data_IF_437545314962
#
_entry.id   IF_437545314962
#
_cell.length_a   1.000
_cell.length_b   1.000
_cell.length_c   1.000
_cell.angle_alpha   90.00
_cell.angle_beta   90.00
_cell.angle_gamma   90.00
#
_symmetry.space_group_name_H-M   'P 1'
#
loop_
_entity.id
_entity.type
_entity.pdbx_description
1 polymer ?
#
# COMPACT_ATOMS: atom_id res chain seq x y z
N UNK A 1 1.73 4.44 -4.84
CA UNK A 1 0.14 4.12 -4.90
C UNK A 1 -0.70 4.40 -4.20
N UNK A 2 -1.91 4.51 -4.87
CA UNK A 2 -2.97 5.17 -4.19
C UNK A 2 -3.65 4.04 -3.60
N UNK A 3 -4.18 4.57 -2.69
CA UNK A 3 -5.32 3.44 -1.64
C UNK A 3 -6.23 4.12 -1.14
N UNK A 4 -7.38 2.94 -1.10
CA UNK A 4 -8.61 3.69 -0.02
C UNK A 4 -8.49 2.90 1.31
N UNK A 5 -8.46 3.98 2.37
CA UNK A 5 -8.13 3.92 3.54
C UNK A 5 -8.74 4.92 4.65
N UNK A 6 -9.40 4.56 5.50
CA UNK A 6 -10.12 5.44 6.53
C UNK A 6 -9.67 6.07 7.24
N UNK A 7 -9.59 7.30 7.74
CA UNK A 7 -8.42 8.22 8.20
C UNK A 7 -8.08 7.53 9.52
N UNK A 8 -9.08 6.87 10.16
CA UNK A 8 -8.91 6.38 12.03
C UNK A 8 -8.02 4.87 11.25
N UNK A 9 -7.88 4.48 10.53
CA UNK A 9 -6.73 3.15 10.27
C UNK A 9 -5.45 3.74 9.46
N UNK A 10 -5.52 4.57 8.76
CA UNK A 10 -4.21 5.12 8.38
C UNK A 10 -2.89 4.90 9.21
N UNK A 11 -2.69 5.02 10.73
CA UNK A 11 -1.57 5.17 11.75
C UNK A 11 -1.53 3.03 11.17
N UNK A 12 -2.45 2.70 11.89
CA UNK A 12 -2.37 1.02 11.76
C UNK A 12 -1.42 0.55 10.80
N UNK A 13 -2.84 1.10 9.41
CA UNK A 13 -1.71 0.51 7.81
C UNK A 13 -0.15 0.68 7.94
N UNK A 14 -0.09 1.74 8.27
CA UNK A 14 1.52 2.22 8.01
C UNK A 14 2.18 0.91 8.99
N UNK A 15 1.76 0.95 10.18
CA UNK A 15 2.43 0.04 11.29
C UNK A 15 2.50 -1.28 10.79
N UNK A 16 1.12 -1.64 10.34
CA UNK A 16 1.48 -3.28 9.35
C UNK A 16 1.95 -3.34 8.34
N UNK A 17 2.58 -2.22 7.36
CA UNK A 17 2.89 -2.56 6.28
C UNK A 17 4.92 -2.79 6.91
N UNK A 18 4.90 -1.73 7.96
CA UNK A 18 6.55 -1.92 8.10
C UNK A 18 6.77 -3.31 8.95
N UNK A 19 5.58 -3.60 9.94
CA UNK A 19 6.17 -5.02 10.42
C UNK A 19 6.32 -6.42 9.10
N UNK A 20 5.22 -5.77 8.09
CA UNK A 20 5.37 -7.27 7.09
C UNK A 20 6.29 -7.37 6.45
N UNK A 21 6.82 -5.82 5.93
CA UNK A 21 8.19 -5.75 5.22
C UNK A 21 9.14 -6.35 5.97
N UNK A 22 9.76 -5.87 7.22
CA UNK A 22 10.26 -5.88 8.75
C UNK A 22 10.31 -8.04 8.82
N UNK A 23 9.28 -8.46 8.50
CA UNK A 23 8.94 -9.98 8.50
C UNK A 23 10.09 -10.78 7.28
N UNK A 24 10.03 -9.93 6.46
CA UNK A 24 10.99 -9.88 5.03
C UNK A 24 12.29 -9.80 5.15
N UNK A 25 12.67 -9.65 6.70
CA UNK A 25 14.31 -8.83 6.49
C UNK A 25 14.73 -7.01 5.73
N UNK A 26 12.99 -6.03 5.74
CA UNK A 26 13.51 -5.03 5.21
C UNK A 26 14.19 -4.13 6.69
N UNK A 27 14.76 -3.06 6.46
CA UNK A 27 15.38 -2.45 7.40
C UNK A 27 15.23 -1.16 6.91
N UNK A 28 14.65 -0.15 8.13
CA UNK A 28 15.15 0.98 7.45
C UNK A 28 13.68 1.56 6.27
N UNK A 29 12.78 0.77 7.13
CA UNK A 29 11.39 0.75 6.57
C UNK A 29 10.56 2.33 6.78
N UNK A 30 10.39 3.06 6.13
CA UNK A 30 9.59 4.24 5.85
C UNK A 30 7.98 3.74 5.34
N UNK A 31 7.24 4.31 5.87
CA UNK A 31 5.44 4.05 6.01
C UNK A 31 5.12 5.52 5.87
N UNK A 32 5.24 6.41 4.43
CA UNK A 32 4.01 7.47 4.38
C UNK A 32 2.75 7.52 3.42
N UNK A 33 1.14 8.06 4.45
CA UNK A 33 0.21 8.33 3.57
C UNK A 33 -0.15 9.58 3.80
N UNK A 34 -0.28 9.69 2.80
CA UNK A 34 -0.81 11.48 2.22
C UNK A 34 -2.39 11.43 2.44
N UNK A 35 -2.95 11.98 2.67
CA UNK A 35 -4.86 12.21 2.10
C UNK A 35 -4.72 13.14 1.03
N UNK A 36 -5.14 12.70 -0.23
CA UNK A 36 -5.33 13.80 -1.31
C UNK A 36 -6.56 14.12 -1.07
N UNK A 37 -6.75 15.57 -0.48
CA UNK A 37 -7.83 16.26 -0.91
C UNK A 37 -8.50 16.82 -1.90
N UNK A 38 -8.93 14.86 -2.45
CA UNK A 38 -9.85 15.41 -3.67
C UNK A 38 -11.16 14.78 -3.56
N UNK A 39 -11.39 14.96 -2.54
CA UNK A 39 -12.64 14.64 -1.70
C UNK A 39 -14.17 14.80 -3.34
N UNK A 40 -14.31 14.11 -3.67
CA UNK A 40 -15.33 13.69 -4.58
C UNK A 40 -15.34 14.12 -6.19
N UNK A 41 -13.74 14.05 -6.41
CA UNK A 41 -13.31 13.98 -8.22
C UNK A 41 -14.14 12.64 -8.79
N UNK A 42 -15.20 12.33 -9.44
CA UNK A 42 -15.21 11.34 -10.43
C UNK A 42 -14.29 10.79 -10.82
N UNK A 43 -13.49 11.19 -11.37
CA UNK A 43 -12.17 11.05 -11.74
C UNK A 43 -10.64 10.12 -11.32
N UNK A 44 -11.04 9.58 -9.52
CA UNK A 44 -10.30 8.71 -9.40
C UNK A 44 -10.16 7.84 -9.43
N UNK A 45 -9.93 6.65 -10.16
CA UNK A 45 -9.79 5.05 -10.53
C UNK A 45 -10.39 4.76 -9.19
N UNK A 46 -9.76 4.82 -8.35
CA UNK A 46 -10.44 3.90 -7.06
C UNK A 46 -11.92 4.33 -6.65
N UNK A 47 -12.01 5.73 -6.62
CA UNK A 47 -13.76 6.00 -6.49
C UNK A 47 -14.50 5.56 -7.25
N UNK A 48 -14.01 5.55 -8.74
CA UNK A 48 -14.60 4.75 -10.07
C UNK A 48 -15.29 3.51 -9.63
N UNK A 49 -13.81 2.29 -9.72
CA UNK A 49 -13.84 1.35 -9.57
C UNK A 49 -14.89 1.21 -7.88
N UNK A 50 -15.06 1.51 -7.15
CA UNK A 50 -15.66 1.31 -5.50
C UNK A 50 -16.66 1.61 -6.29
N UNK A 51 -17.37 2.61 -6.31
CA UNK A 51 -18.33 2.45 -7.04
C UNK A 51 -19.06 2.00 -7.88
N UNK A 52 -18.33 1.46 -9.09
CA UNK A 52 -18.85 0.55 -10.11
C UNK A 52 -19.07 -0.93 -9.52
N UNK A 53 -18.35 -1.53 -8.33
CA UNK A 53 -18.46 -2.73 -7.71
C UNK A 53 -19.73 -2.68 -6.43
N UNK A 54 -19.49 -1.32 -5.88
CA UNK A 54 -20.71 -1.60 -4.53
C UNK A 54 -21.62 -0.64 -5.27
N UNK A 55 -22.04 0.02 -6.21
CA UNK A 55 -23.06 0.70 -6.32
C UNK A 55 -23.45 2.29 -5.32
N UNK A 56 -21.80 2.63 -4.96
CA UNK A 56 -22.55 3.86 -3.48
C UNK A 56 -21.07 3.77 -4.09
N UNK A 57 -20.71 5.21 -3.84
CA UNK A 57 -19.19 5.88 -3.55
C UNK A 57 -18.80 5.58 -2.28
N UNK A 58 -16.77 5.63 -1.99
CA UNK A 58 -17.02 5.12 -0.51
C UNK A 58 -17.22 6.21 0.62
N UNK A 59 -17.74 5.58 1.50
CA UNK A 59 -18.68 6.91 2.62
C UNK A 59 -17.36 7.03 3.85
N UNK A 60 -17.02 5.78 3.96
CA UNK A 60 -16.13 6.25 5.45
C UNK A 60 -14.60 6.29 4.83
N UNK A 61 -14.28 5.78 3.49
CA UNK A 61 -12.85 5.75 3.11
C UNK A 61 -12.50 7.18 2.70
N UNK A 62 -11.00 7.13 1.85
CA UNK A 62 -10.34 8.51 1.56
C UNK A 62 -9.50 7.89 1.08
N UNK A 63 -8.75 8.94 0.05
CA UNK A 63 -7.83 8.52 -1.22
C UNK A 63 -6.66 8.67 -0.25
N UNK A 64 -5.91 8.10 -0.41
CA UNK A 64 -4.32 8.32 0.19
C UNK A 64 -3.13 8.01 -0.79
N UNK A 65 -2.44 9.07 -0.61
CA UNK A 65 -1.19 8.62 -1.59
C UNK A 65 -0.36 7.36 -0.54
N UNK A 66 -0.21 6.61 -0.87
CA UNK A 66 1.15 5.44 0.16
C UNK A 66 2.29 5.46 -0.64
N UNK A 67 3.39 6.52 0.13
CA UNK A 67 4.82 5.84 -0.61
C UNK A 67 5.14 4.79 0.51
N UNK A 68 6.08 3.94 0.21
CA UNK A 68 6.71 2.57 0.67
C UNK A 68 8.43 3.14 0.37
N UNK A 69 8.76 3.18 1.56
CA UNK A 69 10.60 3.11 1.44
C UNK A 69 11.35 1.85 2.20
N UNK A 70 12.05 1.28 1.62
CA UNK A 70 12.54 0.05 2.41
C UNK A 70 14.23 -0.36 1.96
N UNK A 71 14.95 -0.76 3.00
CA UNK A 71 16.30 -1.04 2.22
C UNK A 71 16.51 -2.74 2.59
N UNK A 72 17.19 -3.65 1.63
CA UNK A 72 17.50 -4.42 2.01
C UNK A 72 19.53 -4.86 2.31
N UNK A 73 19.68 -5.85 3.41
CA UNK A 73 20.74 -5.68 4.03
C UNK A 73 21.53 -7.36 2.67
N UNK A 74 21.97 -7.46 2.14
CA UNK A 74 22.62 -8.72 1.90
C UNK A 74 23.89 -9.11 3.19
N UNK A 75 22.88 -10.06 4.07
CA UNK A 75 23.67 -10.52 5.18
C UNK A 75 23.81 -12.09 4.61
N UNK A 76 24.99 -11.83 3.56
CA UNK A 76 25.92 -13.26 3.99
C UNK A 76 25.04 -14.43 3.82
N UNK A 77 24.09 -14.56 2.45
CA UNK A 77 24.28 -15.88 1.31
C UNK A 77 22.18 -16.49 1.92
N UNK A 78 21.69 -15.80 2.67
CA UNK A 78 20.14 -16.80 2.68
C UNK A 78 18.86 -15.61 2.36
N UNK A 79 19.33 -14.42 2.94
CA UNK A 79 18.01 -13.54 2.77
C UNK A 79 18.14 -12.95 1.06
N UNK A 80 17.35 -13.30 0.48
CA UNK A 80 17.34 -12.37 -1.03
C UNK A 80 16.35 -11.71 -0.74
N UNK A 81 16.88 -10.24 -1.33
CA UNK A 81 16.19 -8.99 -1.18
C UNK A 81 14.50 -9.59 -1.75
N UNK A 82 13.50 -9.09 -1.49
CA UNK A 82 12.29 -9.14 -2.15
C UNK A 82 12.62 -8.83 -3.87
N UNK A 83 11.44 -9.46 -4.59
CA UNK A 83 11.44 -8.71 -5.76
C UNK A 83 10.50 -7.72 -6.28
N UNK A 84 10.06 -7.18 -6.51
CA UNK A 84 9.28 -5.79 -6.86
C UNK A 84 7.93 -6.73 -6.97
N UNK A 85 7.49 -7.49 -7.19
CA UNK A 85 5.93 -8.09 -7.37
C UNK A 85 5.95 -8.57 -5.81
N UNK A 86 6.98 -9.18 -5.15
CA UNK A 86 6.42 -9.95 -4.43
C UNK A 86 6.82 -8.69 -2.71
N UNK A 87 7.33 -7.56 -2.98
CA UNK A 87 6.88 -6.20 -2.21
C UNK A 87 5.70 -5.56 -2.17
N UNK A 88 5.51 -5.70 -3.93
CA UNK A 88 3.80 -5.47 -3.99
C UNK A 88 2.71 -5.85 -3.18
N UNK A 89 3.03 -7.58 -3.58
CA UNK A 89 2.33 -8.54 -2.65
C UNK A 89 2.04 -8.30 -1.22
N UNK A 90 3.18 -8.07 -0.64
CA UNK A 90 3.35 -7.82 0.62
C UNK A 90 2.26 -6.59 1.38
N UNK A 91 3.05 -5.55 0.76
CA UNK A 91 2.00 -4.42 0.66
C UNK A 91 0.54 -4.38 0.28
N UNK A 92 0.31 -5.02 -0.41
CA UNK A 92 -1.56 -4.99 -0.29
C UNK A 92 -2.40 -5.83 0.07
N UNK A 93 -1.71 -7.03 0.53
CA UNK A 93 -1.64 -7.90 1.74
C UNK A 93 -2.21 -7.27 3.11
N UNK A 94 -1.64 -6.33 3.39
CA UNK A 94 -1.95 -5.50 4.20
C UNK A 94 -3.05 -4.41 4.34
N UNK A 95 -3.82 -3.93 3.21
CA UNK A 95 -4.53 -3.11 2.94
C UNK A 95 -6.12 -4.01 3.29
N UNK A 96 -6.85 -2.69 4.04
CA UNK A 96 -7.94 -3.36 4.91
C UNK A 96 -9.19 -3.48 3.59
N UNK A 97 -9.46 -4.67 3.83
CA UNK A 97 -10.39 -5.55 2.73
C UNK A 97 -11.21 -4.41 2.43
N UNK A 98 -12.52 -4.46 1.38
CA UNK A 98 -13.46 -3.89 0.93
C UNK A 98 -14.58 -4.67 1.45
N UNK A 99 -16.32 -4.13 1.25
CA UNK A 99 -17.03 -4.42 1.65
C UNK A 99 -18.01 -6.41 1.32
N UNK A 100 -17.39 -6.48 0.53
CA UNK A 100 -16.97 -7.85 -0.21
C UNK A 100 -16.42 -8.82 0.49
N UNK A 101 -15.71 -8.65 1.18
CA UNK A 101 -14.47 -9.59 1.68
C UNK A 101 -12.94 -9.70 0.63
N UNK A 102 -13.27 -8.94 -0.76
CA UNK A 102 -11.83 -8.93 -1.20
C UNK A 102 -10.68 -8.04 -0.77
N UNK A 103 -9.47 -7.97 -1.14
CA UNK A 103 -8.50 -7.45 -0.68
C UNK A 103 -8.74 -5.79 -1.12
N UNK A 104 -8.01 -4.70 -0.11
CA UNK A 104 -8.20 -3.56 -0.26
C UNK A 104 -7.49 -3.07 -1.63
N UNK A 105 -8.36 -2.33 -2.24
CA UNK A 105 -8.56 -1.59 -3.54
C UNK A 105 -6.87 -0.37 -4.21
N UNK A 106 -6.21 -0.43 -4.71
CA UNK A 106 -4.95 0.50 -5.02
C UNK A 106 -4.98 0.27 -6.07
N UNK A 107 -4.24 1.52 -6.69
CA UNK A 107 -3.48 1.94 -7.75
C UNK A 107 -2.13 2.34 -7.88
N UNK A 108 -1.17 1.89 -8.66
CA UNK A 108 -0.03 2.76 -8.96
C UNK A 108 1.22 1.49 -8.98
N UNK A 109 2.31 1.82 -8.72
CA UNK A 109 3.62 0.91 -9.11
C UNK A 109 4.22 0.74 -7.71
N UNK A 110 5.46 -0.49 -7.70
CA UNK A 110 6.42 -0.24 -6.87
C UNK A 110 7.42 -0.51 -7.84
N UNK A 111 8.71 -0.20 -7.23
CA UNK A 111 9.92 -0.32 -7.91
C UNK A 111 11.22 -0.38 -7.21
N UNK A 112 11.62 -1.93 -7.28
CA UNK A 112 12.99 -1.83 -6.53
C UNK A 112 13.81 -1.43 -7.16
N UNK A 113 15.13 -0.58 -6.51
CA UNK A 113 16.34 -0.13 -6.85
C UNK A 113 17.23 -0.64 -6.81
N UNK A 114 18.36 -1.85 -7.83
CA UNK A 114 19.33 -2.25 -7.48
C UNK A 114 20.87 -1.19 -7.15
N UNK A 115 21.30 -1.29 -5.85
CA UNK A 115 22.88 -0.06 -6.37
C UNK A 115 23.30 -1.00 -6.90
N UNK A 116 23.51 -0.61 -8.26
CA UNK A 116 25.09 -1.02 -9.04
C UNK A 116 26.15 -0.31 -8.20
N UNK A 117 26.81 -1.63 -8.26
CA UNK A 117 28.74 -1.39 -7.60
C UNK A 117 29.26 -0.75 -8.75
#
# INVERSE_FOLDING_TARGET
MNVLVRPDHVAALADAIKHALGDHGATGVEVRLTGIESACEPDNMLVAEYQQRFDTPPIGEQVHRLTVTACWQDSHGQDKALNTADVTRVIAACLPGVPDGSPGLWFGQTSTLRSSE
#
